data_IF_134752089957
#
_entry.id   IF_134752089957
#
_cell.length_a   1.000
_cell.length_b   1.000
_cell.length_c   1.000
_cell.angle_alpha   90.00
_cell.angle_beta   90.00
_cell.angle_gamma   90.00
#
_symmetry.space_group_name_H-M   'P 1'
#
loop_
_entity.id
_entity.type
_entity.pdbx_description
1 polymer ?
#
# COMPACT_ATOMS: atom_id res chain seq x y z
N UNK A 1 -13.05 1.77 -14.74
CA UNK A 1 -13.17 0.12 -13.72
C UNK A 1 -14.51 -0.30 -13.78
N UNK A 2 -15.51 0.52 -12.54
CA UNK A 2 -16.61 0.14 -11.99
C UNK A 2 -17.66 0.24 -13.53
N UNK A 3 -17.53 1.08 -14.33
CA UNK A 3 -18.17 1.16 -15.14
C UNK A 3 -18.43 0.17 -16.36
N UNK A 4 -17.17 0.28 -16.65
CA UNK A 4 -16.66 -0.70 -18.00
C UNK A 4 -16.87 -2.41 -16.85
N UNK A 5 -17.08 -2.64 -15.97
CA UNK A 5 -17.11 -3.65 -15.23
C UNK A 5 -19.37 -3.66 -15.20
N UNK A 6 -19.59 -2.70 -15.37
CA UNK A 6 -21.04 -2.64 -14.96
C UNK A 6 -21.54 -2.25 -13.90
N UNK A 7 -20.61 -2.51 -12.86
CA UNK A 7 -20.72 -2.30 -11.37
C UNK A 7 -21.16 -0.84 -10.35
N UNK A 8 -22.74 -1.02 -10.29
CA UNK A 8 -23.01 0.50 -10.10
C UNK A 8 -22.58 0.96 -8.18
N UNK A 9 -22.26 -0.18 -7.60
CA UNK A 9 -21.38 0.30 -6.41
C UNK A 9 -20.52 -0.88 -6.07
N UNK A 10 -19.69 -0.75 -5.20
CA UNK A 10 -19.10 -1.63 -4.65
C UNK A 10 -18.62 -1.91 -3.27
N UNK A 11 -17.82 -2.67 -2.29
CA UNK A 11 -17.14 -2.30 -1.42
C UNK A 11 -15.89 -2.51 -1.82
N UNK A 12 -15.04 -1.29 -1.28
CA UNK A 12 -13.77 -1.11 -1.83
C UNK A 12 -12.75 -1.80 -0.38
N UNK A 13 -12.52 -2.33 -0.66
CA UNK A 13 -10.85 -2.55 -0.01
C UNK A 13 -9.62 -2.18 -0.47
N UNK A 14 -8.59 -1.44 0.22
CA UNK A 14 -7.08 -1.20 -0.15
C UNK A 14 -6.26 -1.19 0.98
N UNK A 15 -5.16 -1.30 0.59
CA UNK A 15 -3.80 -1.23 1.50
C UNK A 15 -2.67 -0.29 0.70
N UNK A 16 -2.40 0.05 1.64
CA UNK A 16 -1.20 0.89 1.54
C UNK A 16 -1.74 1.86 0.33
N UNK A 17 -1.02 2.12 -0.81
CA UNK A 17 -0.89 2.95 -1.76
C UNK A 17 -3.32 2.93 -2.45
N UNK A 18 -3.24 1.67 -2.09
CA UNK A 18 -4.56 1.19 -2.57
C UNK A 18 -5.97 1.81 -1.57
N UNK A 19 -5.04 1.70 -0.09
CA UNK A 19 -5.91 2.52 0.91
C UNK A 19 -6.66 3.96 0.48
N UNK A 20 -5.35 4.57 0.23
CA UNK A 20 -6.07 6.05 -0.04
C UNK A 20 -6.15 6.07 -1.52
N UNK A 21 -6.37 5.19 -2.17
CA UNK A 21 -7.39 5.61 -3.72
C UNK A 21 -8.81 4.76 -2.93
N UNK A 22 -8.68 3.76 -2.18
CA UNK A 22 -9.95 3.78 -1.74
C UNK A 22 -10.76 4.88 -0.93
N UNK A 23 -9.98 5.53 -0.39
CA UNK A 23 -10.48 6.42 0.66
C UNK A 23 -11.24 8.02 -0.17
N UNK A 24 -10.37 7.75 -1.23
CA UNK A 24 -10.52 9.06 -2.24
C UNK A 24 -11.67 8.57 -3.14
N UNK A 25 -11.59 7.93 -3.36
CA UNK A 25 -12.98 7.12 -4.00
C UNK A 25 -14.36 7.58 -3.15
N UNK A 26 -14.20 6.64 -2.08
CA UNK A 26 -15.40 7.10 -1.25
C UNK A 26 -15.40 8.06 -0.71
N UNK A 27 -14.36 9.31 -0.82
CA UNK A 27 -14.51 11.12 -0.94
C UNK A 27 -15.42 11.55 -2.15
N UNK A 28 -15.10 11.30 -3.08
CA UNK A 28 -15.17 11.87 -3.94
C UNK A 28 -16.40 10.88 -4.96
N UNK A 29 -17.00 9.86 -4.51
CA UNK A 29 -18.09 8.87 -5.13
C UNK A 29 -18.21 8.00 -4.19
N UNK A 30 -19.27 9.06 -2.87
CA UNK A 30 -19.78 8.13 -2.00
C UNK A 30 -20.63 7.57 -2.53
N UNK A 31 -21.58 7.81 -3.34
CA UNK A 31 -22.77 7.05 -4.22
C UNK A 31 -21.93 5.82 -4.81
N UNK A 32 -20.78 5.59 -5.05
CA UNK A 32 -20.42 4.34 -5.44
C UNK A 32 -20.18 3.31 -4.37
N UNK A 33 -19.48 3.76 -3.29
CA UNK A 33 -19.59 2.66 -1.76
C UNK A 33 -20.04 2.09 -1.06
N UNK A 34 -20.71 1.09 -1.09
CA UNK A 34 -20.89 0.45 -0.18
C UNK A 34 -20.59 0.02 1.24
N UNK A 35 -19.42 0.26 1.19
CA UNK A 35 -18.67 -0.57 2.40
C UNK A 35 -16.70 -0.08 2.02
N UNK A 36 -16.14 0.11 3.24
CA UNK A 36 -14.69 0.46 2.68
C UNK A 36 -13.61 -0.35 3.86
N UNK A 37 -12.40 -1.16 3.89
CA UNK A 37 -11.85 -1.41 4.20
C UNK A 37 -10.12 -1.37 3.58
N UNK A 38 -10.04 -0.23 4.58
CA UNK A 38 -8.68 0.95 4.30
C UNK A 38 -7.65 0.15 5.60
N UNK A 39 -6.09 -0.87 5.24
CA UNK A 39 -5.30 -0.90 5.57
C UNK A 39 -4.08 -0.64 5.28
N UNK A 40 -3.19 0.09 6.80
CA UNK A 40 -1.71 0.27 6.13
C UNK A 40 -2.08 1.71 5.79
N UNK A 41 -3.27 2.55 5.78
CA UNK A 41 -3.25 3.82 4.55
C UNK A 41 -4.36 4.44 6.10
N UNK A 42 -4.56 6.08 5.49
CA UNK A 42 -5.17 6.98 6.47
C UNK A 42 -5.38 7.99 5.89
N UNK A 43 -6.57 9.17 6.19
CA UNK A 43 -6.46 10.26 5.22
C UNK A 43 -5.91 11.76 5.62
N UNK A 44 -4.90 11.24 6.17
CA UNK A 44 -3.79 12.08 6.18
C UNK A 44 -2.86 12.53 5.61
N UNK A 45 -2.32 13.96 5.52
CA UNK A 45 -1.01 13.94 4.49
C UNK A 45 0.39 13.43 5.54
N UNK A 46 0.93 12.55 4.63
CA UNK A 46 2.23 12.04 5.16
C UNK A 46 3.18 12.16 4.14
N UNK A 47 4.32 12.61 4.58
CA UNK A 47 5.61 12.70 4.02
C UNK A 47 6.16 11.46 3.59
N UNK A 48 6.71 11.12 2.06
CA UNK A 48 6.96 10.15 1.97
C UNK A 48 8.11 10.10 1.24
N UNK A 49 9.11 11.56 1.38
CA UNK A 49 10.08 11.99 1.18
C UNK A 49 11.25 10.82 1.61
N UNK A 50 11.30 9.73 2.58
CA UNK A 50 11.88 8.62 3.02
C UNK A 50 11.70 7.60 2.26
N UNK A 51 10.77 7.22 1.95
CA UNK A 51 10.43 6.17 0.99
C UNK A 51 10.81 6.42 -0.08
N UNK A 52 10.45 7.54 -0.68
CA UNK A 52 11.33 7.87 -2.24
C UNK A 52 12.45 7.72 -2.32
N UNK A 53 13.28 8.20 -1.66
CA UNK A 53 14.87 8.17 -1.44
C UNK A 53 15.46 6.45 -1.41
N UNK A 54 14.78 5.71 -0.69
CA UNK A 54 15.00 4.39 -0.16
C UNK A 54 14.61 3.57 -1.49
N UNK A 55 13.58 4.25 -2.61
CA UNK A 55 13.09 3.55 -3.86
C UNK A 55 14.65 3.98 -4.81
N UNK A 56 14.37 5.31 -4.79
CA UNK A 56 15.31 5.82 -6.04
C UNK A 56 17.11 5.35 -5.93
N UNK A 57 17.54 5.09 -4.58
CA UNK A 57 18.69 4.88 -4.33
C UNK A 57 19.05 3.27 -4.42
N UNK A 58 18.88 2.39 -3.80
CA UNK A 58 19.24 1.24 -4.57
C UNK A 58 18.27 -0.25 -3.18
N UNK A 59 18.43 -1.00 -3.78
CA UNK A 59 17.56 -2.17 -3.00
C UNK A 59 17.84 -2.46 -1.59
N UNK A 60 19.39 -2.39 -1.27
CA UNK A 60 19.58 -2.11 0.18
C UNK A 60 19.22 -1.49 0.85
N UNK A 61 18.97 -0.02 0.17
CA UNK A 61 18.30 0.98 0.96
C UNK A 61 16.71 1.01 0.97
N UNK A 62 16.05 0.35 0.18
CA UNK A 62 14.97 0.02 0.61
C UNK A 62 14.38 -0.93 1.36
N UNK A 63 15.56 -2.16 1.73
CA UNK A 63 15.62 -3.18 2.47
C UNK A 63 15.38 -2.76 3.84
N UNK A 64 16.86 -1.56 3.87
CA UNK A 64 16.89 -0.90 5.40
C UNK A 64 15.69 0.10 5.69
N UNK A 65 15.26 0.56 4.83
CA UNK A 65 13.95 0.96 5.15
C UNK A 65 12.45 0.36 5.17
N UNK A 66 12.64 -1.13 4.47
CA UNK A 66 11.25 -2.06 5.39
C UNK A 66 11.99 -2.68 6.77
N UNK A 67 13.05 -2.51 7.15
CA UNK A 67 13.54 -3.37 8.64
C UNK A 67 13.40 -1.83 9.52
N UNK A 68 13.24 -0.92 9.13
CA UNK A 68 12.51 -0.01 10.29
C UNK A 68 11.42 -0.03 10.31
N UNK A 69 9.89 -0.51 9.27
CA UNK A 69 8.75 -0.62 9.60
C UNK A 69 8.86 -1.62 10.07
N UNK A 70 9.45 -2.55 9.92
CA UNK A 70 9.15 -4.33 10.75
C UNK A 70 10.42 -4.80 11.28
N UNK A 71 11.00 -4.33 12.35
CA UNK A 71 12.11 -4.70 13.00
C UNK A 71 12.49 -6.13 13.13
N UNK A 72 11.31 -6.54 13.47
CA UNK A 72 11.54 -8.38 13.48
C UNK A 72 11.88 -8.88 12.21
N UNK A 73 12.20 -8.43 11.11
CA UNK A 73 11.84 -9.19 10.22
C UNK A 73 13.39 -9.92 9.98
N UNK A 74 13.19 -11.52 10.07
CA UNK A 74 14.44 -12.00 9.98
C UNK A 74 15.62 -11.77 9.01
N UNK A 75 16.59 -12.42 9.28
CA UNK A 75 18.16 -12.71 8.35
C UNK A 75 17.44 -13.34 7.40
N UNK A 76 16.07 -14.33 7.32
CA UNK A 76 15.79 -15.55 6.71
C UNK A 76 14.86 -14.91 5.74
N UNK A 77 14.19 -14.44 6.06
CA UNK A 77 12.60 -13.62 5.02
C UNK A 77 13.61 -12.46 4.58
N UNK A 78 14.84 -11.70 4.81
CA UNK A 78 15.95 -10.05 3.79
C UNK A 78 16.61 -11.45 2.73
N UNK A 79 16.92 -12.85 3.51
CA UNK A 79 17.64 -13.30 2.14
C UNK A 79 16.30 -13.96 1.13
N UNK A 80 15.69 -14.13 1.10
CA UNK A 80 13.98 -14.34 0.70
C UNK A 80 13.82 -13.05 -0.27
N UNK A 81 13.38 -11.87 0.38
CA UNK A 81 13.39 -10.61 -0.50
C UNK A 81 14.25 -10.18 -1.03
N UNK A 82 15.57 -10.26 -1.01
CA UNK A 82 16.68 -10.15 -1.84
C UNK A 82 16.48 -11.13 -3.41
N UNK A 83 16.11 -12.39 -2.60
CA UNK A 83 15.93 -14.00 -3.86
C UNK A 83 15.17 -13.48 -4.71
N UNK A 84 13.70 -12.50 -4.25
CA UNK A 84 12.46 -12.63 -4.91
C UNK A 84 11.64 -13.93 -4.63
N UNK A 85 11.78 -14.42 -3.12
CA UNK A 85 11.78 -16.11 -3.39
C UNK A 85 10.48 -15.94 -1.85
N UNK A 86 9.18 -16.37 -2.75
CA UNK A 86 7.88 -16.34 -2.76
C UNK A 86 7.49 -17.60 -1.37
N UNK A 87 8.40 -18.80 -1.67
CA UNK A 87 8.11 -20.27 -1.13
C UNK A 87 8.57 -20.37 0.15
#
# INVERSE_FOLDING_TARGET
VLDHAGIRRAALMGHSMGGVIALATAAHHPDRVVALIVNGAHPFAEDLTPLRAALEDNFEAWLAFVKQLAPDISPDSCRRIRGNDLA
#
